data_IF_047890370562
#
_entry.id   IF_047890370562
#
_cell.length_a   1.000
_cell.length_b   1.000
_cell.length_c   1.000
_cell.angle_alpha   90.00
_cell.angle_beta   90.00
_cell.angle_gamma   90.00
#
_symmetry.space_group_name_H-M   'P 1'
#
loop_
_entity.id
_entity.type
_entity.pdbx_description
1 polymer ?
#
# COMPACT_ATOMS: atom_id res chain seq x y z
N UNK A 1 -15.08 -39.63 41.20
CA UNK A 1 -16.24 -39.08 40.53
C UNK A 1 -15.87 -37.49 40.08
N UNK A 2 -15.98 -37.73 39.03
CA UNK A 2 -15.24 -36.26 38.24
C UNK A 2 -15.71 -35.00 38.43
N UNK A 3 -14.84 -33.90 38.39
CA UNK A 3 -14.81 -32.84 39.06
C UNK A 3 -14.03 -31.94 37.53
N UNK A 4 -14.90 -31.80 36.36
CA UNK A 4 -14.43 -31.85 35.13
C UNK A 4 -16.02 -30.97 34.46
N UNK A 5 -16.39 -29.76 34.67
CA UNK A 5 -17.18 -28.93 34.00
C UNK A 5 -17.63 -27.29 34.22
N UNK A 6 -16.54 -26.64 35.03
CA UNK A 6 -16.96 -25.43 35.13
C UNK A 6 -15.81 -24.17 35.08
N UNK A 7 -14.99 -24.41 34.16
CA UNK A 7 -14.41 -23.39 33.39
C UNK A 7 -14.73 -22.49 32.61
N UNK A 8 -16.30 -22.29 32.71
CA UNK A 8 -17.05 -21.71 31.94
C UNK A 8 -17.21 -20.50 32.85
N UNK A 9 -16.84 -19.81 33.76
CA UNK A 9 -17.46 -18.66 34.82
C UNK A 9 -15.86 -17.93 34.99
N UNK A 10 -14.96 -18.28 34.05
CA UNK A 10 -14.00 -16.94 34.02
C UNK A 10 -13.53 -16.48 32.74
N UNK A 11 -14.02 -16.68 31.51
CA UNK A 11 -14.46 -15.26 30.88
C UNK A 11 -15.07 -14.31 30.92
N UNK A 12 -14.01 -13.68 31.46
CA UNK A 12 -14.57 -12.38 32.12
C UNK A 12 -14.61 -11.42 30.98
N UNK A 13 -15.89 -10.94 30.55
CA UNK A 13 -15.90 -9.83 29.59
C UNK A 13 -15.34 -8.98 29.55
N UNK A 14 -14.78 -8.27 30.74
CA UNK A 14 -13.83 -6.98 30.54
C UNK A 14 -12.30 -7.41 29.99
N UNK A 15 -12.09 -8.59 30.19
CA UNK A 15 -11.08 -9.29 30.21
C UNK A 15 -10.74 -9.22 28.61
N UNK A 16 -12.14 -10.20 27.68
CA UNK A 16 -11.99 -10.16 26.04
C UNK A 16 -12.19 -8.99 26.01
N UNK A 17 -12.81 -7.89 26.42
CA UNK A 17 -13.20 -6.36 26.12
C UNK A 17 -11.49 -5.76 26.08
N UNK A 18 -10.44 -5.99 27.36
CA UNK A 18 -9.32 -5.09 27.39
C UNK A 18 -8.81 -6.26 26.26
N UNK A 19 -8.74 -7.76 25.86
CA UNK A 19 -7.63 -8.30 24.95
C UNK A 19 -8.14 -7.66 23.07
N UNK A 20 -9.87 -7.27 23.07
CA UNK A 20 -10.49 -6.81 21.75
C UNK A 20 -10.05 -5.40 21.55
N UNK A 21 -10.10 -4.52 22.79
CA UNK A 21 -9.69 -3.12 22.73
C UNK A 21 -7.71 -3.10 22.09
N UNK A 22 -6.90 -4.11 22.97
CA UNK A 22 -5.47 -4.56 23.19
C UNK A 22 -5.20 -4.68 21.05
N UNK A 23 -6.26 -5.80 20.98
CA UNK A 23 -6.35 -6.23 19.61
C UNK A 23 -6.64 -5.34 18.57
N UNK A 24 -7.03 -4.12 18.82
CA UNK A 24 -7.78 -3.55 18.06
C UNK A 24 -6.80 -2.15 18.01
N UNK A 25 -5.80 -1.80 19.20
CA UNK A 25 -4.32 -0.94 19.60
C UNK A 25 -3.49 -1.49 18.73
N UNK A 26 -3.31 -3.06 18.40
CA UNK A 26 -1.96 -3.39 17.47
C UNK A 26 -2.42 -3.62 15.49
N UNK A 27 -3.82 -2.67 15.28
CA UNK A 27 -4.35 -1.96 14.13
C UNK A 27 -3.45 -0.60 14.14
N UNK A 28 -2.77 0.10 15.25
CA UNK A 28 -1.90 0.82 14.76
C UNK A 28 -1.21 1.07 13.37
N UNK A 29 -1.19 1.23 12.48
CA UNK A 29 -0.19 1.17 11.21
C UNK A 29 1.17 1.76 12.16
N UNK A 30 1.85 0.73 12.12
CA UNK A 30 3.50 1.16 12.57
C UNK A 30 3.90 2.52 11.89
N UNK A 31 4.14 3.45 12.54
CA UNK A 31 5.35 4.42 12.19
C UNK A 31 6.43 3.65 11.59
N UNK A 32 6.31 3.06 10.76
CA UNK A 32 7.55 2.91 9.94
C UNK A 32 8.01 4.32 9.42
N UNK A 33 9.28 4.43 9.28
CA UNK A 33 9.90 5.55 8.72
C UNK A 33 9.72 5.56 7.19
N UNK A 34 8.88 4.88 6.66
CA UNK A 34 8.06 5.25 5.10
C UNK A 34 6.55 4.37 5.24
N UNK A 35 6.24 5.61 4.86
CA UNK A 35 4.42 4.46 4.95
C UNK A 35 4.52 4.05 3.45
N UNK A 36 4.01 2.81 3.53
CA UNK A 36 4.13 1.73 2.32
C UNK A 36 3.21 2.60 0.78
N UNK A 37 2.49 3.74 1.20
CA UNK A 37 2.03 4.26 0.03
C UNK A 37 3.44 5.54 -0.56
N UNK A 38 4.33 5.68 0.01
CA UNK A 38 5.16 6.71 0.25
C UNK A 38 6.36 5.29 -1.01
N UNK A 39 6.50 4.22 -0.54
CA UNK A 39 7.33 3.53 -1.39
C UNK A 39 6.76 3.08 -2.49
N UNK A 40 5.11 2.49 -2.72
CA UNK A 40 4.74 2.18 -4.04
C UNK A 40 4.64 3.71 -5.21
N UNK A 41 4.25 5.35 -3.98
CA UNK A 41 4.09 5.95 -5.29
C UNK A 41 6.00 6.01 -5.79
N UNK A 42 6.53 5.81 -4.90
CA UNK A 42 8.52 6.07 -5.09
C UNK A 42 8.72 4.96 -6.32
N UNK A 43 8.61 3.60 -6.20
CA UNK A 43 8.09 2.96 -6.84
C UNK A 43 7.74 3.16 -8.42
N UNK A 44 6.46 4.24 -8.28
CA UNK A 44 6.04 4.29 -9.75
C UNK A 44 6.81 5.45 -10.77
N UNK A 45 7.36 6.35 -9.56
CA UNK A 45 8.01 7.46 -9.88
C UNK A 45 9.63 7.32 -10.65
N UNK A 46 10.19 6.38 -10.08
CA UNK A 46 11.69 5.79 -10.51
C UNK A 46 11.09 4.62 -11.56
N UNK A 47 10.10 3.49 -11.79
CA UNK A 47 9.98 3.24 -13.16
C UNK A 47 9.43 4.05 -13.94
N UNK A 48 8.75 5.40 -14.11
CA UNK A 48 8.70 6.22 -14.88
C UNK A 48 9.89 7.12 -15.72
N UNK A 49 10.51 7.48 -14.24
CA UNK A 49 11.85 8.43 -14.54
C UNK A 49 13.09 7.28 -15.69
N UNK A 50 12.88 5.73 -15.54
CA UNK A 50 13.87 4.61 -16.16
C UNK A 50 13.45 4.97 -17.69
N UNK A 51 12.24 4.49 -17.75
CA UNK A 51 11.36 4.72 -18.87
C UNK A 51 11.42 5.56 -19.81
N UNK A 52 11.89 7.27 -19.04
CA UNK A 52 11.46 8.31 -20.25
C UNK A 52 13.00 8.26 -20.63
N UNK A 53 14.14 7.63 -19.99
CA UNK A 53 15.32 7.53 -20.82
C UNK A 53 15.31 7.01 -22.60
N UNK A 54 14.10 5.98 -22.53
CA UNK A 54 13.86 5.14 -23.74
C UNK A 54 13.31 6.55 -24.94
N UNK A 55 12.99 7.39 -24.36
CA UNK A 55 11.90 8.11 -24.96
C UNK A 55 12.67 8.95 -25.60
N UNK A 56 13.88 9.55 -25.54
CA UNK A 56 14.92 10.24 -26.25
C UNK A 56 15.34 8.98 -27.61
N UNK A 57 16.13 7.84 -27.65
CA UNK A 57 16.38 7.57 -28.81
C UNK A 57 15.36 7.12 -29.66
N UNK A 58 14.03 6.36 -29.03
CA UNK A 58 12.86 6.30 -29.76
C UNK A 58 12.57 7.53 -30.58
N UNK A 59 12.49 9.24 -30.32
CA UNK A 59 12.43 10.41 -31.14
C UNK A 59 13.19 10.66 -31.88
N UNK A 60 14.50 10.26 -31.66
CA UNK A 60 15.95 10.55 -32.51
C UNK A 60 16.17 9.16 -33.48
N UNK A 61 15.07 8.40 -33.22
CA UNK A 61 15.05 7.05 -34.74
C UNK A 61 13.65 7.85 -35.92
N UNK A 62 13.07 8.63 -35.17
CA UNK A 62 11.42 8.95 -35.69
C UNK A 62 10.32 8.18 -35.62
N UNK A 63 10.70 7.13 -34.88
CA UNK A 63 9.83 5.91 -34.44
C UNK A 63 8.65 6.43 -33.25
N UNK A 64 7.71 7.68 -34.17
CA UNK A 64 6.32 8.19 -33.31
C UNK A 64 5.72 7.40 -32.56
N UNK A 65 5.05 6.04 -33.10
CA UNK A 65 4.63 4.96 -32.55
C UNK A 65 5.01 4.71 -30.94
N UNK A 66 6.03 4.33 -30.90
CA UNK A 66 7.15 3.87 -30.04
C UNK A 66 7.16 5.33 -28.84
N UNK A 67 7.38 6.03 -29.40
CA UNK A 67 7.22 7.62 -28.39
C UNK A 67 6.23 7.42 -27.62
N UNK A 68 5.20 7.89 -28.21
CA UNK A 68 3.72 7.62 -27.97
C UNK A 68 3.09 6.82 -26.98
N UNK A 69 3.54 5.36 -27.41
CA UNK A 69 3.60 4.02 -26.16
C UNK A 69 4.36 4.31 -25.37
N UNK A 70 5.67 4.77 -25.12
CA UNK A 70 5.98 5.35 -23.85
C UNK A 70 5.36 6.19 -23.19
N UNK A 71 5.22 7.38 -23.47
CA UNK A 71 4.41 8.54 -22.65
C UNK A 71 3.36 8.46 -22.66
N UNK A 72 2.58 7.43 -23.24
CA UNK A 72 1.59 6.39 -22.55
C UNK A 72 1.84 6.05 -21.68
N UNK A 73 2.27 4.98 -21.09
CA UNK A 73 3.15 4.45 -20.40
C UNK A 73 3.47 5.13 -19.10
N UNK A 74 3.89 5.85 -19.04
CA UNK A 74 4.74 7.07 -18.57
C UNK A 74 3.61 7.54 -17.86
N UNK A 75 2.71 8.08 -18.47
CA UNK A 75 1.36 8.61 -17.51
C UNK A 75 0.71 7.81 -16.83
N UNK A 76 0.53 6.25 -17.54
CA UNK A 76 -0.63 5.81 -16.60
C UNK A 76 0.43 5.15 -14.98
N UNK A 77 1.57 4.98 -15.41
CA UNK A 77 2.40 4.66 -14.33
C UNK A 77 2.67 5.90 -13.11
N UNK A 78 2.49 7.30 -13.37
CA UNK A 78 2.33 8.53 -12.66
C UNK A 78 0.46 8.30 -12.21
N UNK A 79 -0.41 8.18 -12.48
CA UNK A 79 -1.36 8.24 -12.25
C UNK A 79 -1.79 7.10 -11.75
N UNK A 80 -1.62 5.77 -12.08
CA UNK A 80 -1.69 4.54 -10.94
C UNK A 80 -1.23 4.89 -9.69
N UNK A 81 0.61 5.67 -9.48
CA UNK A 81 1.07 6.08 -7.98
C UNK A 81 0.35 7.10 -7.21
N UNK A 82 0.04 7.76 -8.42
CA UNK A 82 -1.25 8.75 -7.40
C UNK A 82 -2.55 8.85 -7.05
N UNK A 83 -3.18 7.73 -7.85
CA UNK A 83 -4.45 6.99 -7.29
C UNK A 83 -3.98 5.90 -6.26
N UNK A 84 -3.47 5.00 -5.99
CA UNK A 84 -3.04 3.99 -4.65
C UNK A 84 -2.52 4.86 -3.51
N UNK A 85 -1.62 6.11 -3.60
CA UNK A 85 -1.59 7.04 -2.72
C UNK A 85 -2.75 7.69 -2.07
N UNK A 86 -3.96 7.80 -2.54
CA UNK A 86 -5.15 8.25 -2.60
C UNK A 86 -6.40 7.20 -1.60
N UNK A 87 -5.47 6.32 -2.22
CA UNK A 87 -6.54 5.41 -1.84
C UNK A 87 -5.79 4.96 -0.54
N UNK A 88 -4.72 4.48 0.12
CA UNK A 88 -4.09 4.48 0.88
C UNK A 88 -4.31 5.50 2.00
N UNK A 89 -4.17 6.88 1.49
CA UNK A 89 -4.59 8.07 2.70
C UNK A 89 -6.08 7.51 3.43
N UNK A 90 -7.64 7.02 1.93
CA UNK A 90 -8.40 6.90 2.88
C UNK A 90 -8.42 5.17 3.46
N UNK A 91 -7.52 5.27 3.53
CA UNK A 91 -7.29 3.84 4.24
C UNK A 91 -6.69 4.29 5.88
N UNK A 92 -5.80 4.48 5.62
CA UNK A 92 -5.40 5.14 6.87
C UNK A 92 -6.36 5.81 8.12
N UNK A 93 -6.61 5.09 9.56
CA UNK A 93 -7.60 5.83 10.75
C UNK A 93 -7.08 6.97 10.91
#
# INVERSE_FOLDING_TARGET
MGDDSNVEEYLDPELDQQVSNAAATDREPVPGPFSLSQIVLGAHVFAAAGISLFIWPAFRNGNVPQVVTLLTLVCLLLVAGVYTRRVAKRREP
#
